data_IF_660327817859
#
_entry.id   IF_660327817859
#
_cell.length_a   1.000
_cell.length_b   1.000
_cell.length_c   1.000
_cell.angle_alpha   90.00
_cell.angle_beta   90.00
_cell.angle_gamma   90.00
#
_symmetry.space_group_name_H-M   'P 1'
#
loop_
_entity.id
_entity.type
_entity.pdbx_description
1 polymer ?
#
# COMPACT_ATOMS: atom_id res chain seq x y z
N UNK A 1 -22.57 -17.66 -8.12
CA UNK A 1 -23.46 -17.96 -9.59
C UNK A 1 -23.77 -16.65 -10.26
N UNK A 2 -24.30 -17.12 -11.24
CA UNK A 2 -25.11 -16.10 -11.82
C UNK A 2 -26.30 -15.75 -11.37
N UNK A 3 -26.54 -14.50 -11.62
CA UNK A 3 -27.78 -13.87 -11.15
C UNK A 3 -29.03 -15.00 -11.59
N UNK A 4 -29.31 -15.50 -12.42
CA UNK A 4 -30.37 -16.13 -13.01
C UNK A 4 -30.54 -17.54 -12.10
N UNK A 5 -29.19 -18.07 -11.59
CA UNK A 5 -29.34 -19.01 -11.14
C UNK A 5 -29.94 -19.36 -9.91
N UNK A 6 -29.35 -17.81 -9.05
CA UNK A 6 -29.77 -17.48 -7.24
C UNK A 6 -31.73 -17.40 -7.83
N UNK A 7 -31.88 -16.65 -8.67
CA UNK A 7 -33.50 -17.02 -8.51
C UNK A 7 -34.15 -18.32 -8.83
N UNK A 8 -33.31 -19.09 -9.89
CA UNK A 8 -33.95 -20.33 -10.22
C UNK A 8 -33.81 -21.15 -8.63
N UNK A 9 -32.89 -21.27 -8.12
CA UNK A 9 -32.94 -21.70 -6.46
C UNK A 9 -34.13 -21.62 -5.86
N UNK A 10 -34.09 -20.07 -5.57
CA UNK A 10 -35.17 -19.96 -4.49
C UNK A 10 -36.86 -20.24 -4.87
N UNK A 11 -36.58 -19.77 -5.99
CA UNK A 11 -38.03 -20.33 -6.53
C UNK A 11 -38.60 -21.95 -6.86
N UNK A 12 -37.04 -22.18 -6.71
CA UNK A 12 -37.47 -23.95 -6.80
C UNK A 12 -37.30 -24.22 -5.20
N UNK A 13 -37.05 -23.92 -4.39
CA UNK A 13 -37.01 -24.01 -3.00
C UNK A 13 -38.46 -23.69 -2.31
N UNK A 14 -39.05 -22.82 -3.28
CA UNK A 14 -40.36 -21.89 -2.69
C UNK A 14 -41.20 -23.04 -3.18
N UNK A 15 -41.44 -23.55 -4.43
CA UNK A 15 -41.92 -24.24 -4.96
C UNK A 15 -42.56 -25.64 -4.27
N UNK A 16 -41.22 -26.42 -3.76
CA UNK A 16 -41.07 -27.60 -2.81
C UNK A 16 -41.51 -27.38 -1.24
N UNK A 17 -41.33 -25.91 -0.91
CA UNK A 17 -41.86 -25.83 0.21
C UNK A 17 -43.16 -25.54 0.99
N UNK A 18 -44.05 -25.61 -0.27
CA UNK A 18 -45.36 -25.40 -0.30
C UNK A 18 -46.70 -26.05 0.54
N UNK A 19 -46.45 -26.85 1.74
CA UNK A 19 -47.36 -27.67 2.20
C UNK A 19 -46.96 -26.82 3.53
N UNK A 20 -46.80 -26.74 3.74
CA UNK A 20 -46.29 -26.03 6.03
C UNK A 20 -46.98 -24.18 5.81
N UNK A 21 -47.50 -24.31 6.92
CA UNK A 21 -47.65 -22.88 7.59
C UNK A 21 -46.48 -22.04 8.04
N UNK A 22 -45.77 -22.83 8.40
CA UNK A 22 -43.86 -21.64 8.72
C UNK A 22 -43.48 -21.75 7.60
N UNK A 23 -43.46 -22.53 6.46
CA UNK A 23 -43.16 -22.11 5.20
C UNK A 23 -43.60 -20.92 4.47
N UNK A 24 -44.87 -20.67 4.39
CA UNK A 24 -45.95 -20.01 3.93
C UNK A 24 -45.49 -18.28 4.45
N UNK A 25 -45.30 -18.20 5.86
CA UNK A 25 -44.72 -17.07 6.29
C UNK A 25 -43.12 -16.87 5.57
N UNK A 26 -42.16 -17.80 5.37
CA UNK A 26 -40.81 -17.66 4.85
C UNK A 26 -41.04 -17.20 3.13
N UNK A 27 -41.91 -17.94 2.94
CA UNK A 27 -42.05 -17.70 1.71
C UNK A 27 -42.25 -15.98 0.95
N UNK A 28 -43.67 -15.56 1.90
CA UNK A 28 -44.24 -14.53 2.24
C UNK A 28 -43.41 -13.53 2.55
N UNK A 29 -42.25 -13.76 2.96
CA UNK A 29 -40.56 -12.75 3.07
C UNK A 29 -40.34 -13.16 2.10
N UNK A 30 -39.81 -14.30 1.57
CA UNK A 30 -38.86 -13.94 0.33
C UNK A 30 -39.99 -13.33 -0.90
N UNK A 31 -41.10 -13.60 -1.02
CA UNK A 31 -41.57 -13.28 -2.27
C UNK A 31 -41.27 -11.27 -2.13
N UNK A 32 -41.49 -10.80 -1.06
CA UNK A 32 -41.02 -9.55 -0.03
C UNK A 32 -39.78 -8.73 -0.97
N UNK A 33 -38.88 -9.64 -0.66
CA UNK A 33 -37.41 -9.24 -0.53
C UNK A 33 -37.04 -9.34 -2.30
N UNK A 34 -37.82 -10.41 -2.78
CA UNK A 34 -37.67 -10.54 -4.56
C UNK A 34 -38.59 -9.25 -5.26
N UNK A 35 -39.34 -8.94 -4.65
CA UNK A 35 -40.31 -7.79 -5.23
C UNK A 35 -39.37 -6.12 -4.95
N UNK A 36 -38.71 -6.23 -3.57
CA UNK A 36 -37.73 -5.29 -3.17
C UNK A 36 -36.41 -4.91 -4.57
N UNK A 37 -35.79 -6.26 -4.55
CA UNK A 37 -34.88 -6.68 -5.47
C UNK A 37 -35.34 -6.16 -6.89
N UNK A 38 -36.41 -6.31 -7.56
CA UNK A 38 -37.20 -5.84 -8.68
C UNK A 38 -37.55 -4.49 -9.01
N UNK A 39 -37.24 -3.80 -7.79
CA UNK A 39 -38.29 -2.40 -7.49
C UNK A 39 -36.81 -1.44 -8.12
N UNK A 40 -37.18 -0.01 -8.29
CA UNK A 40 -35.97 1.18 -8.00
C UNK A 40 -34.91 0.75 -7.57
N UNK A 41 -33.34 1.26 -7.69
CA UNK A 41 -32.03 1.42 -7.99
C UNK A 41 -32.42 2.26 -6.55
N UNK A 42 -32.28 1.54 -5.12
CA UNK A 42 -32.12 2.58 -3.91
C UNK A 42 -30.44 2.99 -4.15
N UNK A 43 -30.59 4.71 -4.09
CA UNK A 43 -29.37 5.49 -4.07
C UNK A 43 -29.56 6.74 -2.65
N UNK A 44 -28.70 6.21 -2.09
CA UNK A 44 -28.27 7.15 -0.82
C UNK A 44 -26.92 8.36 -1.28
N UNK A 45 -26.69 9.55 -0.46
CA UNK A 45 -26.17 9.88 -0.58
C UNK A 45 -24.88 10.13 1.26
N UNK A 46 -23.92 10.08 1.04
CA UNK A 46 -23.23 11.15 2.09
C UNK A 46 -21.87 11.14 2.00
N UNK A 47 -21.37 11.59 3.13
CA UNK A 47 -19.22 12.09 3.35
C UNK A 47 -19.08 11.11 3.97
N UNK A 48 -17.66 10.78 4.64
CA UNK A 48 -17.45 10.28 6.13
C UNK A 48 -17.80 10.76 7.34
N UNK A 49 -18.88 12.34 7.28
CA UNK A 49 -19.03 12.74 8.67
C UNK A 49 -20.79 12.76 8.78
N UNK A 50 -21.39 12.79 7.65
CA UNK A 50 -22.81 12.92 8.03
C UNK A 50 -23.59 12.41 6.61
N UNK A 51 -24.44 12.47 6.34
CA UNK A 51 -25.50 12.60 4.92
C UNK A 51 -25.68 13.45 4.37
N UNK A 52 -25.58 13.54 3.07
CA UNK A 52 -25.82 14.29 2.10
C UNK A 52 -27.44 14.05 0.84
N UNK A 53 -28.35 15.11 1.56
CA UNK A 53 -29.65 15.38 0.68
C UNK A 53 -29.53 15.10 -0.40
N UNK A 54 -30.51 14.28 -1.67
CA UNK A 54 -30.36 13.98 -2.48
C UNK A 54 -31.54 14.50 -3.37
N UNK A 55 -31.52 15.24 -3.99
CA UNK A 55 -33.17 15.55 -4.63
C UNK A 55 -33.90 14.40 -5.17
N UNK A 56 -35.51 14.94 -5.29
CA UNK A 56 -36.09 13.32 -5.89
C UNK A 56 -35.33 12.67 -7.23
N UNK A 57 -35.18 11.69 -7.52
CA UNK A 57 -34.78 11.46 -8.62
C UNK A 57 -35.64 10.69 -9.54
N UNK A 58 -35.90 11.09 -10.38
CA UNK A 58 -37.48 10.26 -10.80
C UNK A 58 -37.51 8.73 -11.44
N UNK A 59 -37.85 8.24 -12.34
CA UNK A 59 -38.37 7.10 -12.81
C UNK A 59 -36.95 6.02 -12.92
N UNK A 60 -37.05 4.82 -12.29
CA UNK A 60 -36.03 3.82 -12.17
C UNK A 60 -35.19 4.27 -10.58
N UNK A 61 -35.12 5.09 -10.26
CA UNK A 61 -34.12 5.16 -8.87
C UNK A 61 -35.43 5.42 -7.96
N UNK A 62 -34.91 5.28 -6.20
CA UNK A 62 -35.53 5.62 -5.12
C UNK A 62 -34.44 6.27 -3.99
N UNK A 63 -34.34 7.41 -3.76
CA UNK A 63 -33.92 7.93 -2.63
C UNK A 63 -34.24 7.56 -1.37
N UNK A 64 -33.03 7.11 -0.93
CA UNK A 64 -32.92 6.85 0.30
C UNK A 64 -31.72 7.51 1.29
N UNK A 65 -32.10 7.85 2.79
CA UNK A 65 -31.01 8.55 3.45
C UNK A 65 -30.25 7.51 3.96
N UNK A 66 -28.73 8.02 3.64
CA UNK A 66 -27.46 7.12 4.19
C UNK A 66 -26.79 7.86 5.09
N UNK A 67 -26.27 7.03 6.36
CA UNK A 67 -25.01 8.05 6.38
C UNK A 67 -23.72 6.93 7.24
N UNK A 68 -22.43 8.00 7.03
CA UNK A 68 -21.19 7.07 7.32
C UNK A 68 -21.23 6.12 8.74
N UNK A 69 -20.74 5.24 9.04
CA UNK A 69 -20.47 3.91 7.95
C UNK A 69 -21.81 3.24 7.14
N UNK A 70 -21.87 3.07 6.30
CA UNK A 70 -23.10 2.79 5.45
C UNK A 70 -23.04 0.91 6.08
N UNK A 71 -23.53 0.97 7.06
CA UNK A 71 -23.90 -0.84 7.77
C UNK A 71 -25.10 -1.06 7.73
N UNK A 72 -25.35 -1.91 6.83
CA UNK A 72 -26.57 -2.60 6.76
C UNK A 72 -27.94 -1.75 6.06
N UNK A 73 -27.31 -0.98 5.04
CA UNK A 73 -28.30 0.28 4.48
C UNK A 73 -28.91 -0.54 3.25
N UNK A 74 -30.16 0.71 3.34
CA UNK A 74 -31.15 0.00 2.56
C UNK A 74 -30.77 0.43 0.71
N UNK A 75 -29.80 0.95 0.56
CA UNK A 75 -28.75 1.51 -0.38
C UNK A 75 -28.32 0.23 -1.58
N UNK A 76 -28.58 0.26 -2.85
CA UNK A 76 -28.00 -0.38 -4.12
C UNK A 76 -26.53 0.40 -4.29
N UNK A 77 -26.54 1.88 -4.29
CA UNK A 77 -25.53 2.33 -4.47
C UNK A 77 -25.63 3.86 -3.38
N UNK A 78 -24.16 3.83 -3.30
CA UNK A 78 -24.27 5.27 -2.37
C UNK A 78 -23.04 6.41 -2.75
N UNK A 79 -24.01 7.43 -3.50
CA UNK A 79 -22.58 8.45 -3.48
C UNK A 79 -21.80 8.66 -2.68
N UNK A 80 -20.50 8.86 -2.81
CA UNK A 80 -19.46 8.91 -1.19
C UNK A 80 -19.41 10.18 -1.94
N UNK A 81 -19.67 11.02 -1.24
CA UNK A 81 -18.89 12.65 -1.65
C UNK A 81 -17.76 12.64 -1.18
N UNK A 82 -16.84 13.55 -1.73
CA UNK A 82 -15.41 13.86 -1.37
C UNK A 82 -15.39 15.48 -1.52
N UNK A 83 -14.21 16.30 -0.69
CA UNK A 83 -13.86 17.41 -1.52
C UNK A 83 -13.00 18.12 -0.08
N UNK A 84 -12.25 19.31 -0.43
CA UNK A 84 -10.92 20.03 0.67
C UNK A 84 -11.60 19.90 1.92
N UNK A 85 -13.03 19.98 2.55
CA UNK A 85 -13.36 20.07 3.90
C UNK A 85 -14.16 18.47 4.13
N UNK A 86 -13.92 17.34 2.89
CA UNK A 86 -14.52 16.06 3.58
C UNK A 86 -13.09 15.17 2.80
N UNK A 87 -12.32 15.10 3.69
CA UNK A 87 -11.22 13.99 3.32
C UNK A 87 -11.96 12.61 3.47
N UNK A 88 -11.87 11.23 2.27
CA UNK A 88 -12.02 10.32 2.13
C UNK A 88 -10.76 9.33 2.81
N UNK A 89 -10.08 9.06 4.07
CA UNK A 89 -9.00 8.54 4.61
C UNK A 89 -8.83 7.17 3.89
N UNK A 90 -7.91 6.84 3.65
CA UNK A 90 -8.09 5.33 3.29
C UNK A 90 -8.15 3.87 3.76
N UNK A 91 -9.17 4.13 4.92
CA UNK A 91 -9.27 3.41 6.01
C UNK A 91 -10.80 3.33 5.62
N UNK A 92 -11.25 4.54 5.97
CA UNK A 92 -12.87 4.59 5.62
C UNK A 92 -12.75 4.46 3.94
N UNK A 93 -12.10 4.23 2.80
CA UNK A 93 -12.20 4.33 1.44
C UNK A 93 -11.70 2.41 1.61
N UNK A 94 -11.27 2.09 2.58
CA UNK A 94 -11.00 0.64 2.54
C UNK A 94 -12.43 -0.39 2.48
N UNK A 95 -13.07 0.55 3.28
CA UNK A 95 -14.91 -0.57 3.18
C UNK A 95 -15.73 0.40 2.41
N UNK A 96 -15.14 0.61 1.52
CA UNK A 96 -16.18 0.57 0.05
C UNK A 96 -16.02 -0.52 -0.69
N UNK A 97 -14.94 -0.96 -0.51
CA UNK A 97 -14.27 -2.56 -1.09
C UNK A 97 -14.80 -3.56 -0.56
N UNK A 98 -15.48 -3.87 0.79
CA UNK A 98 -16.07 -4.70 1.20
C UNK A 98 -17.37 -5.57 0.50
N UNK A 99 -18.14 -6.14 0.75
CA UNK A 99 -19.68 -6.51 0.39
C UNK A 99 -20.32 -5.50 1.08
N UNK A 100 -21.22 -5.16 0.37
CA UNK A 100 -22.17 -3.98 0.66
C UNK A 100 -22.70 -3.32 -0.61
N UNK A 101 -22.85 -2.17 -0.41
CA UNK A 101 -23.91 -0.73 -1.46
C UNK A 101 -22.55 -0.52 -2.54
N UNK A 102 -22.50 -0.86 -3.69
CA UNK A 102 -21.80 0.36 -4.75
C UNK A 102 -21.81 1.74 -4.16
N UNK A 103 -20.50 1.85 -3.94
CA UNK A 103 -19.95 3.64 -3.58
C UNK A 103 -19.30 4.05 -5.27
N UNK A 104 -19.93 4.97 -5.42
CA UNK A 104 -19.62 5.47 -6.52
C UNK A 104 -18.91 7.26 -5.86
N UNK A 105 -17.82 7.59 -6.05
CA UNK A 105 -17.19 8.65 -5.66
C UNK A 105 -17.87 9.75 -6.50
N UNK A 106 -17.98 10.81 -5.77
CA UNK A 106 -18.49 12.56 -6.40
C UNK A 106 -17.89 13.33 -5.46
N UNK A 107 -17.63 14.51 -6.27
CA UNK A 107 -17.20 15.47 -5.65
C UNK A 107 -18.84 16.25 -4.72
N UNK A 108 -18.62 16.58 -3.56
CA UNK A 108 -19.16 17.21 -2.55
C UNK A 108 -19.88 19.07 -3.12
N UNK A 109 -18.86 19.54 -3.98
CA UNK A 109 -20.14 20.60 -4.47
C UNK A 109 -20.39 20.82 -5.60
N UNK A 110 -20.39 19.66 -6.44
CA UNK A 110 -21.12 19.45 -7.26
C UNK A 110 -22.48 18.95 -6.76
N UNK A 111 -22.14 17.78 -6.09
CA UNK A 111 -23.51 17.05 -5.33
C UNK A 111 -24.09 18.43 -4.87
N UNK A 112 -23.81 19.14 -4.13
CA UNK A 112 -24.81 19.87 -3.20
C UNK A 112 -25.10 21.03 -4.36
N UNK A 113 -24.67 21.35 -5.57
CA UNK A 113 -25.18 22.48 -6.86
C UNK A 113 -25.82 21.46 -7.07
N UNK A 114 -26.10 20.49 -7.59
CA UNK A 114 -26.60 19.40 -8.77
C UNK A 114 -28.05 19.44 -8.78
N UNK A 115 -28.34 19.76 -10.03
CA UNK A 115 -29.79 19.47 -10.04
C UNK A 115 -30.22 17.78 -10.22
N UNK A 116 -31.44 17.41 -10.29
CA UNK A 116 -32.59 16.11 -9.98
C UNK A 116 -31.73 15.57 -11.93
N UNK A 117 -31.68 15.97 -12.82
CA UNK A 117 -31.43 15.64 -13.86
C UNK A 117 -29.89 15.22 -13.84
N UNK A 118 -29.22 16.60 -13.21
CA UNK A 118 -27.38 16.06 -13.31
C UNK A 118 -27.24 14.81 -12.78
N UNK A 119 -27.66 14.57 -11.05
CA UNK A 119 -28.02 13.36 -10.54
C UNK A 119 -28.18 12.01 -11.03
N UNK A 120 -28.90 12.34 -11.56
CA UNK A 120 -30.14 11.16 -12.98
C UNK A 120 -29.03 10.79 -13.83
N UNK A 121 -28.45 12.00 -14.34
CA UNK A 121 -27.10 11.60 -15.63
C UNK A 121 -26.21 11.12 -15.16
N UNK A 122 -25.47 11.80 -14.00
CA UNK A 122 -24.39 10.32 -13.56
C UNK A 122 -24.66 9.57 -12.79
N UNK A 123 -25.98 8.89 -12.40
CA UNK A 123 -26.52 7.82 -11.79
C UNK A 123 -26.23 6.69 -13.10
N UNK A 124 -26.87 7.10 -14.15
CA UNK A 124 -26.63 6.47 -15.25
C UNK A 124 -25.26 6.13 -15.77
N UNK A 125 -24.31 6.92 -15.65
CA UNK A 125 -23.17 6.62 -15.72
C UNK A 125 -22.41 5.15 -15.32
N UNK A 126 -23.20 4.89 -14.00
CA UNK A 126 -22.54 3.59 -13.07
C UNK A 126 -22.47 2.88 -13.58
N UNK A 127 -21.43 2.03 -13.70
CA UNK A 127 -22.08 0.44 -14.28
C UNK A 127 -22.86 -0.46 -13.86
N UNK A 128 -23.95 -0.67 -14.43
CA UNK A 128 -25.48 -1.64 -14.61
C UNK A 128 -25.01 -2.36 -13.87
N UNK A 129 -23.33 -3.42 -13.98
CA UNK A 129 -23.22 -4.84 -13.89
C UNK A 129 -22.91 -4.86 -12.18
N UNK A 130 -22.03 -3.55 -12.02
CA UNK A 130 -21.51 -3.06 -10.46
C UNK A 130 -22.89 -2.61 -9.39
N UNK A 131 -23.48 -1.70 -9.67
CA UNK A 131 -25.20 -1.82 -9.17
C UNK A 131 -25.89 -2.91 -8.61
N UNK A 132 -25.80 -3.60 -9.70
CA UNK A 132 -26.76 -4.96 -10.04
C UNK A 132 -26.07 -5.99 -9.08
N UNK A 133 -24.73 -6.10 -8.79
CA UNK A 133 -23.65 -7.35 -8.30
C UNK A 133 -23.92 -6.62 -6.43
N UNK A 134 -24.09 -5.78 -6.21
CA UNK A 134 -24.28 -4.84 -4.72
C UNK A 134 -25.38 -5.59 -4.00
N UNK A 135 -26.83 -5.08 -5.43
CA UNK A 135 -28.18 -5.71 -4.80
C UNK A 135 -27.99 -7.20 -4.37
N UNK A 136 -27.53 -8.03 -5.93
CA UNK A 136 -27.48 -9.42 -5.31
C UNK A 136 -26.54 -10.01 -4.13
N UNK A 137 -25.53 -8.96 -3.90
CA UNK A 137 -24.85 -9.72 -2.60
C UNK A 137 -25.65 -9.36 -1.45
N UNK A 138 -26.73 -8.25 -1.40
CA UNK A 138 -27.36 -8.24 -0.06
C UNK A 138 -29.00 -8.87 -0.15
N UNK A 139 -29.21 -9.28 -1.34
CA UNK A 139 -30.49 -10.34 -1.54
C UNK A 139 -29.31 -11.58 -0.92
N UNK A 140 -28.68 -12.08 -0.76
CA UNK A 140 -27.89 -13.40 -0.60
C UNK A 140 -28.09 -12.90 0.47
N UNK A 141 -27.13 -12.16 1.33
CA UNK A 141 -27.70 -11.61 2.80
C UNK A 141 -28.57 -11.40 3.33
N UNK A 142 -29.74 -11.25 3.05
CA UNK A 142 -31.08 -11.33 2.96
C UNK A 142 -31.79 -12.67 3.16
N UNK A 143 -31.40 -13.32 2.34
CA UNK A 143 -31.99 -14.79 2.33
C UNK A 143 -31.03 -15.27 3.94
N UNK A 144 -29.96 -14.84 3.52
CA UNK A 144 -28.83 -15.91 4.90
C UNK A 144 -29.64 -15.30 6.01
N UNK A 145 -30.18 -14.02 6.50
CA UNK A 145 -30.78 -13.73 7.85
C UNK A 145 -32.18 -14.92 7.74
N UNK A 146 -32.45 -14.67 6.68
CA UNK A 146 -33.91 -15.95 6.22
C UNK A 146 -33.92 -17.05 6.72
N UNK A 147 -33.01 -17.27 6.40
CA UNK A 147 -32.24 -18.87 6.67
C UNK A 147 -32.15 -19.17 8.00
N UNK A 148 -31.12 -18.13 8.42
CA UNK A 148 -30.91 -18.09 9.87
C UNK A 148 -32.61 -18.18 10.96
N UNK A 149 -33.36 -17.03 10.74
CA UNK A 149 -34.78 -17.04 11.48
C UNK A 149 -35.60 -18.44 11.17
N UNK A 150 -35.58 -19.19 10.06
CA UNK A 150 -36.46 -20.26 10.02
C UNK A 150 -35.28 -21.45 9.70
N UNK A 151 -34.45 -21.88 10.64
CA UNK A 151 -34.31 -23.08 10.65
C UNK A 151 -34.89 -24.50 10.26
N UNK A 152 -34.58 -25.33 9.34
CA UNK A 152 -35.34 -26.47 9.31
C UNK A 152 -36.00 -26.15 8.01
N UNK A 153 -36.28 -25.71 7.46
CA UNK A 153 -36.91 -24.88 5.89
C UNK A 153 -36.40 -25.45 4.71
N UNK A 154 -34.80 -25.73 4.92
CA UNK A 154 -34.00 -25.98 3.53
C UNK A 154 -33.80 -25.37 2.86
N UNK A 155 -33.92 -23.41 3.24
CA UNK A 155 -33.67 -22.74 2.36
C UNK A 155 -32.39 -22.57 1.68
N UNK A 156 -32.16 -22.39 0.48
CA UNK A 156 -30.79 -22.67 -0.28
C UNK A 156 -29.75 -22.09 0.68
N UNK A 157 -28.40 -21.81 -0.10
CA UNK A 157 -26.99 -21.24 0.86
C UNK A 157 -26.59 -20.49 -0.49
N UNK A 158 -27.02 -19.90 -0.67
CA UNK A 158 -26.39 -18.86 -2.11
C UNK A 158 -24.95 -18.50 -1.57
N UNK A 159 -24.36 -17.98 -3.22
CA UNK A 159 -23.37 -17.51 -3.06
C UNK A 159 -23.59 -16.13 -4.17
N UNK A 160 -23.72 -15.03 -4.27
CA UNK A 160 -23.35 -13.96 -4.82
C UNK A 160 -21.55 -13.30 -5.48
N UNK A 161 -21.67 -13.41 -6.56
CA UNK A 161 -20.39 -13.36 -7.65
C UNK A 161 -19.93 -12.20 -7.14
N UNK A 162 -18.80 -12.24 -6.48
CA UNK A 162 -18.14 -10.63 -6.55
C UNK A 162 -17.19 -9.55 -7.55
N UNK A 163 -18.13 -8.84 -8.00
CA UNK A 163 -17.31 -8.13 -8.77
C UNK A 163 -16.22 -7.42 -8.59
N UNK A 164 -15.00 -7.88 -9.08
CA UNK A 164 -13.47 -7.49 -8.82
C UNK A 164 -13.40 -6.07 -9.20
N UNK A 165 -13.63 -4.83 -8.54
CA UNK A 165 -13.22 -3.44 -8.79
C UNK A 165 -11.88 -3.02 -9.27
N UNK A 166 -11.66 -2.78 -10.58
CA UNK A 166 -10.58 -2.40 -10.81
C UNK A 166 -9.69 -1.18 -9.64
N UNK A 167 -8.67 -1.14 -8.93
CA UNK A 167 -8.00 -0.34 -8.07
C UNK A 167 -7.65 1.34 -9.00
N UNK A 168 -8.03 2.06 -8.41
CA UNK A 168 -7.95 3.55 -8.62
C UNK A 168 -6.38 3.65 -8.21
N UNK A 169 -5.88 4.49 -8.82
CA UNK A 169 -4.76 5.13 -8.48
C UNK A 169 -4.65 6.42 -9.20
N UNK A 170 -4.13 7.21 -8.05
CA UNK A 170 -3.38 8.65 -8.22
C UNK A 170 -2.28 8.59 -8.50
N UNK A 171 -2.42 9.72 -9.71
CA UNK A 171 -0.50 9.65 -10.32
C UNK A 171 -0.07 11.08 -9.85
N UNK A 172 0.57 11.10 -8.54
CA UNK A 172 0.71 12.47 -7.76
C UNK A 172 2.50 12.63 -7.98
N UNK A 173 2.82 13.84 -7.72
CA UNK A 173 4.75 14.30 -8.48
C UNK A 173 4.50 15.88 -8.56
N UNK A 174 5.25 16.99 -8.72
CA UNK A 174 5.96 18.03 -9.18
C UNK A 174 6.07 18.47 -10.46
N UNK A 175 6.33 17.31 -10.71
CA UNK A 175 6.92 17.13 -12.62
C UNK A 175 5.50 17.00 -13.28
N UNK A 176 4.66 17.20 -13.80
CA UNK A 176 3.85 17.06 -14.96
C UNK A 176 4.08 16.10 -16.64
N UNK A 177 5.08 16.20 -16.95
CA UNK A 177 5.99 15.81 -18.06
C UNK A 177 6.04 14.13 -17.63
N UNK A 178 6.72 14.22 -16.16
CA UNK A 178 7.05 12.96 -16.09
C UNK A 178 5.83 11.95 -15.55
N UNK A 179 5.19 12.68 -14.25
CA UNK A 179 3.88 11.34 -14.78
C UNK A 179 3.09 11.61 -15.43
N UNK A 180 2.83 12.14 -16.54
CA UNK A 180 2.20 11.66 -18.18
C UNK A 180 3.36 10.21 -18.85
N UNK A 181 4.80 10.26 -18.26
CA UNK A 181 5.12 9.58 -18.96
C UNK A 181 5.23 7.81 -18.09
N UNK A 182 4.36 8.13 -16.78
CA UNK A 182 3.79 6.96 -16.27
C UNK A 182 2.36 6.88 -16.16
N UNK A 183 1.93 7.44 -17.25
CA UNK A 183 0.29 7.44 -16.78
C UNK A 183 0.34 6.14 -17.81
N UNK A 184 0.64 5.52 -18.72
CA UNK A 184 0.31 4.50 -19.89
C UNK A 184 0.66 3.07 -18.71
N UNK A 185 1.79 3.37 -17.84
CA UNK A 185 2.14 2.15 -16.89
C UNK A 185 1.44 1.92 -16.13
N UNK A 186 0.77 2.92 -15.41
CA UNK A 186 -0.20 2.88 -13.87
C UNK A 186 -1.73 2.85 -14.71
N UNK A 187 -2.27 2.66 -15.81
CA UNK A 187 -3.31 2.35 -16.05
C UNK A 187 -3.66 1.08 -16.73
N UNK A 188 -2.39 0.32 -16.75
CA UNK A 188 -2.55 -1.38 -17.29
C UNK A 188 -2.77 -1.82 -15.97
N UNK A 189 -2.84 -1.36 -14.23
CA UNK A 189 -2.65 -1.84 -13.28
C UNK A 189 -4.29 -1.54 -12.70
N UNK A 190 -5.00 -0.13 -13.07
CA UNK A 190 -6.01 -0.03 -12.91
C UNK A 190 -6.46 1.39 -13.60
N UNK A 191 -7.38 2.14 -12.78
CA UNK A 191 -8.18 3.25 -13.27
C UNK A 191 -7.40 4.38 -12.34
N UNK A 192 -7.12 5.24 -13.28
CA UNK A 192 -6.49 6.52 -13.00
C UNK A 192 -7.37 8.08 -12.70
N UNK A 193 -7.09 8.06 -11.35
CA UNK A 193 -8.16 8.95 -11.29
C UNK A 193 -7.37 10.57 -10.78
N UNK A 194 -7.65 11.48 -10.36
CA UNK A 194 -6.98 12.64 -10.39
C UNK A 194 -6.41 12.84 -8.45
N UNK A 195 -5.39 13.34 -8.40
CA UNK A 195 -4.59 13.32 -6.87
C UNK A 195 -5.80 13.40 -5.98
N UNK A 196 -6.94 13.95 -5.74
CA UNK A 196 -7.76 14.28 -5.02
C UNK A 196 -9.05 13.64 -5.01
N UNK A 197 -9.07 13.07 -5.71
CA UNK A 197 -10.19 11.46 -5.77
C UNK A 197 -10.01 10.47 -4.70
N UNK A 198 -11.05 9.63 -3.93
CA UNK A 198 -10.84 8.36 -3.35
C UNK A 198 -10.03 7.45 -3.95
N UNK A 199 -8.90 7.19 -3.49
CA UNK A 199 -8.14 5.98 -4.50
C UNK A 199 -7.35 4.91 -3.82
N UNK A 200 -7.35 3.62 -4.02
CA UNK A 200 -6.82 2.99 -3.62
C UNK A 200 -4.96 2.52 -3.84
N UNK A 201 -4.88 3.52 -4.17
CA UNK A 201 -2.83 3.54 -4.35
C UNK A 201 -2.64 4.88 -4.82
N UNK A 202 -1.40 5.43 -4.64
CA UNK A 202 -1.02 6.52 -4.70
C UNK A 202 0.14 6.22 -5.42
N UNK A 203 0.67 6.78 -6.57
CA UNK A 203 1.92 6.29 -7.29
C UNK A 203 2.57 7.56 -7.34
N UNK A 204 3.70 7.98 -6.42
CA UNK A 204 4.34 9.25 -6.48
C UNK A 204 5.71 9.12 -7.64
N UNK A 205 5.55 9.77 -8.48
CA UNK A 205 6.36 9.83 -9.29
C UNK A 205 7.37 11.33 -9.24
N UNK A 206 8.82 10.99 -8.89
CA UNK A 206 9.92 12.37 -8.59
C UNK A 206 10.10 12.66 -9.45
N UNK A 207 10.26 13.84 -9.25
CA UNK A 207 11.33 14.77 -10.44
C UNK A 207 12.78 14.22 -10.77
N UNK A 208 13.14 15.15 -11.22
CA UNK A 208 14.77 14.50 -12.11
C UNK A 208 15.42 14.61 -11.15
N UNK A 209 15.87 15.38 -10.20
CA UNK A 209 16.61 15.45 -9.03
C UNK A 209 16.06 14.48 -7.61
N UNK A 210 15.04 13.99 -7.79
CA UNK A 210 14.69 13.18 -6.24
C UNK A 210 13.51 14.15 -5.83
N UNK A 211 13.54 13.46 -4.64
CA UNK A 211 12.56 13.96 -3.75
C UNK A 211 13.12 15.18 -2.84
N UNK A 212 12.49 16.41 -2.75
CA UNK A 212 12.94 17.57 -1.98
C UNK A 212 12.13 17.69 -0.32
N UNK A 213 12.70 18.37 0.39
CA UNK A 213 11.94 17.96 1.87
C UNK A 213 10.15 18.96 1.92
N UNK A 214 10.32 19.88 0.38
CA UNK A 214 9.06 20.37 0.46
C UNK A 214 8.14 19.64 0.18
N UNK A 215 8.37 18.33 -0.94
CA UNK A 215 7.73 17.51 -1.22
C UNK A 215 6.86 16.67 -0.20
N UNK A 216 7.27 16.68 1.31
CA UNK A 216 6.70 15.41 2.27
C UNK A 216 5.20 15.77 2.47
N UNK A 217 4.98 17.08 2.75
CA UNK A 217 3.67 17.71 2.98
C UNK A 217 2.79 16.69 1.85
N UNK A 218 2.65 16.80 0.78
CA UNK A 218 1.94 16.15 -0.61
C UNK A 218 1.68 14.62 -0.79
N UNK A 219 3.09 13.80 -0.30
CA UNK A 219 3.60 12.60 -0.27
C UNK A 219 2.80 11.58 1.30
N UNK A 220 2.51 12.50 2.61
CA UNK A 220 2.90 11.99 3.80
C UNK A 220 0.91 12.11 3.52
N UNK A 221 0.19 13.20 3.25
CA UNK A 221 -1.37 13.48 2.21
C UNK A 221 -1.79 12.33 1.84
N UNK A 222 -0.75 11.97 0.60
CA UNK A 222 -1.50 11.04 -0.26
C UNK A 222 -1.37 9.20 0.12
N UNK A 223 0.09 9.39 1.19
CA UNK A 223 -0.34 8.09 1.86
C UNK A 223 -1.05 7.93 2.87
N UNK A 224 -2.09 8.94 3.79
CA UNK A 224 -3.17 9.34 4.47
C UNK A 224 -4.60 8.65 3.68
N UNK A 225 -4.53 9.47 2.71
CA UNK A 225 -5.56 9.38 1.32
C UNK A 225 -5.52 7.74 0.88
N UNK A 226 -4.74 7.14 0.32
CA UNK A 226 -4.90 6.01 -0.29
C UNK A 226 -4.30 5.14 0.40
N UNK A 227 -3.43 4.90 2.03
CA UNK A 227 -3.21 4.07 2.40
C UNK A 227 -2.39 3.34 2.08
N UNK A 228 -1.72 3.41 0.72
CA UNK A 228 -0.80 2.85 -0.08
C UNK A 228 0.18 3.51 -1.20
N UNK A 229 1.13 3.57 -0.51
CA UNK A 229 2.14 4.33 -1.68
C UNK A 229 3.13 4.19 -2.07
N UNK A 230 3.44 4.13 -3.51
CA UNK A 230 4.54 3.72 -4.17
C UNK A 230 5.31 4.74 -4.98
N UNK A 231 6.67 4.91 -4.68
CA UNK A 231 7.56 6.11 -5.02
C UNK A 231 8.38 5.49 -6.33
N UNK A 232 8.59 6.36 -7.21
CA UNK A 232 9.45 6.34 -7.83
C UNK A 232 11.01 6.20 -7.79
N UNK A 233 10.90 7.03 -6.74
CA UNK A 233 12.88 7.44 -6.49
C UNK A 233 12.73 7.26 -4.65
N UNK A 234 13.41 7.14 -4.45
CA UNK A 234 14.22 6.90 -2.71
C UNK A 234 13.40 7.79 -1.83
N UNK A 235 12.76 7.74 -0.92
CA UNK A 235 12.44 8.64 0.20
C UNK A 235 13.57 8.74 1.60
N UNK A 236 13.61 9.72 1.71
CA UNK A 236 14.40 10.04 2.80
C UNK A 236 13.58 8.71 4.24
N UNK A 237 14.71 8.21 4.72
CA UNK A 237 13.51 7.24 5.68
C UNK A 237 13.33 7.98 6.88
N UNK A 238 13.92 9.29 7.60
CA UNK A 238 13.19 9.91 8.28
C UNK A 238 12.08 10.75 8.33
N UNK A 239 11.20 10.18 7.18
CA UNK A 239 10.23 10.94 6.39
C UNK A 239 9.05 9.42 6.92
N UNK A 240 9.32 8.43 7.29
CA UNK A 240 8.85 7.23 7.88
C UNK A 240 7.29 7.25 6.77
N UNK A 241 7.34 7.13 5.75
CA UNK A 241 6.10 7.24 4.91
C UNK A 241 5.24 5.80 4.80
N UNK A 242 6.09 4.72 4.97
CA UNK A 242 6.00 3.20 4.64
C UNK A 242 5.78 2.91 2.96
N UNK A 243 6.21 4.25 2.24
CA UNK A 243 6.30 3.61 1.06
C UNK A 243 7.54 2.44 0.23
N UNK A 244 6.57 1.92 -0.45
CA UNK A 244 7.47 0.93 -1.60
C UNK A 244 8.11 1.57 -2.74
N UNK A 245 9.60 1.38 -2.98
CA UNK A 245 9.87 2.25 -4.10
C UNK A 245 10.18 1.17 -5.56
N UNK A 246 9.55 1.97 -6.23
CA UNK A 246 9.77 1.15 -7.72
C UNK A 246 10.82 2.10 -8.61
N UNK A 247 11.83 1.58 -8.78
CA UNK A 247 12.80 1.80 -9.19
C UNK A 247 12.96 2.37 -10.97
N UNK A 248 13.18 3.56 -11.41
CA UNK A 248 12.62 3.60 -13.15
C UNK A 248 13.62 2.78 -13.70
N UNK A 249 14.69 2.41 -13.66
CA UNK A 249 15.46 0.96 -14.38
C UNK A 249 14.53 -0.81 -14.51
N UNK A 250 13.34 -0.32 -13.38
CA UNK A 250 12.72 -1.65 -13.27
C UNK A 250 11.75 -1.86 -14.57
N UNK A 251 12.16 -2.56 -15.17
CA UNK A 251 10.94 -2.86 -15.99
C UNK A 251 9.66 -3.13 -16.00
N UNK A 252 8.07 -2.95 -17.13
CA UNK A 252 7.20 -2.42 -16.56
C UNK A 252 6.45 -3.79 -15.31
N UNK A 253 7.08 -4.99 -15.65
CA UNK A 253 7.03 -6.25 -15.17
C UNK A 253 6.85 -5.77 -12.76
N UNK A 254 7.72 -4.96 -12.78
CA UNK A 254 8.36 -4.40 -11.67
C UNK A 254 7.36 -3.54 -10.66
N UNK A 255 6.79 -2.77 -11.72
CA UNK A 255 5.33 -1.98 -11.14
C UNK A 255 4.34 -3.15 -10.91
N UNK A 256 4.14 -3.64 -11.60
CA UNK A 256 2.83 -4.45 -11.14
C UNK A 256 3.66 -5.55 -9.91
N UNK A 257 4.66 -5.86 -10.12
CA UNK A 257 4.77 -7.06 -8.70
C UNK A 257 5.04 -6.15 -7.52
N UNK A 258 5.28 -4.95 -7.52
CA UNK A 258 5.66 -4.73 -6.39
C UNK A 258 3.71 -3.82 -6.08
N UNK A 259 2.76 -3.25 -7.04
CA UNK A 259 1.58 -3.07 -6.77
C UNK A 259 0.76 -4.04 -6.58
N UNK A 260 0.40 -5.17 -7.02
CA UNK A 260 -0.32 -6.36 -6.93
C UNK A 260 -0.41 -6.82 -5.70
N UNK A 261 0.42 -7.17 -4.92
CA UNK A 261 0.32 -7.64 -3.78
C UNK A 261 -0.48 -6.41 -2.55
N UNK A 262 -0.05 -5.17 -3.07
CA UNK A 262 -0.54 -4.44 -2.22
C UNK A 262 -2.09 -4.17 -2.38
N UNK A 263 -2.22 -4.65 -3.98
CA UNK A 263 -3.95 -4.15 -4.44
C UNK A 263 -4.76 -5.42 -3.93
N UNK A 264 -3.88 -6.60 -4.15
CA UNK A 264 -4.47 -7.95 -4.03
C UNK A 264 -4.57 -8.08 -2.19
N UNK A 265 -4.17 -7.35 -1.29
CA UNK A 265 -4.07 -7.42 0.63
C UNK A 265 -5.75 -7.07 0.42
N UNK A 266 -6.43 -7.60 1.48
CA UNK A 266 -7.91 -7.08 2.14
C UNK A 266 -7.10 -5.61 2.53
N UNK A 267 -8.16 -4.89 2.31
CA UNK A 267 -8.34 -3.10 2.77
C UNK A 267 -7.96 -3.09 4.53
N UNK A 268 -8.42 -4.03 5.36
CA UNK A 268 -7.89 -3.75 6.50
C UNK A 268 -6.63 -4.60 6.92
N UNK A 269 -5.77 -5.36 6.41
CA UNK A 269 -4.59 -5.98 6.56
C UNK A 269 -3.41 -4.89 5.89
N UNK A 270 -3.58 -4.13 5.37
CA UNK A 270 -2.71 -2.79 5.39
C UNK A 270 -2.66 -1.89 6.22
N UNK A 271 -3.85 -1.47 7.19
CA UNK A 271 -3.90 -0.78 7.97
C UNK A 271 -3.41 -1.15 9.51
N UNK A 272 -3.03 -2.52 9.57
CA UNK A 272 -2.15 -2.67 10.50
C UNK A 272 -0.99 -3.48 10.26
N UNK A 273 -0.17 -3.15 9.58
CA UNK A 273 0.85 -3.56 9.87
C UNK A 273 2.19 -2.55 10.47
N UNK A 274 1.86 -2.18 11.73
CA UNK A 274 3.19 -2.42 12.45
C UNK A 274 3.08 -3.92 12.17
N UNK A 275 4.34 -4.67 11.59
CA UNK A 275 4.80 -5.56 11.27
C UNK A 275 4.64 -6.93 12.73
N UNK A 276 3.49 -7.32 12.97
CA UNK A 276 3.08 -8.93 14.24
C UNK A 276 5.08 -9.11 13.73
N UNK A 277 5.49 -9.27 15.18
CA UNK A 277 6.95 -9.43 15.06
C UNK A 277 7.23 -10.73 14.80
N UNK A 278 7.80 -10.76 13.41
CA UNK A 278 7.77 -11.95 12.65
C UNK A 278 8.01 -13.37 13.76
N UNK A 279 7.36 -14.37 13.74
CA UNK A 279 7.57 -15.65 14.30
C UNK A 279 8.89 -16.11 14.31
N UNK A 280 9.65 -16.15 15.73
CA UNK A 280 11.32 -16.27 16.13
C UNK A 280 11.93 -16.56 15.26
N UNK A 281 11.60 -18.03 14.59
CA UNK A 281 12.66 -18.75 13.72
C UNK A 281 12.38 -17.75 11.84
N UNK A 282 11.42 -17.17 11.68
CA UNK A 282 11.68 -16.55 10.39
C UNK A 282 12.42 -15.01 10.53
N UNK A 283 12.31 -13.79 11.79
CA UNK A 283 13.45 -13.08 12.25
C UNK A 283 14.76 -13.52 11.74
N UNK A 284 14.70 -14.90 12.81
CA UNK A 284 16.31 -15.19 13.06
C UNK A 284 16.78 -15.67 11.36
N UNK A 285 16.33 -16.28 10.84
CA UNK A 285 16.50 -16.82 9.24
C UNK A 285 16.88 -15.58 8.05
N UNK A 286 16.09 -14.17 8.58
CA UNK A 286 16.06 -12.98 7.83
C UNK A 286 17.73 -12.37 8.41
N UNK A 287 17.68 -12.26 10.11
CA UNK A 287 18.90 -11.68 10.00
C UNK A 287 20.00 -12.96 9.78
N UNK A 288 19.97 -14.01 9.67
CA UNK A 288 21.14 -14.84 8.90
C UNK A 288 21.56 -14.71 7.64
N UNK A 289 20.60 -14.28 7.02
CA UNK A 289 20.81 -14.03 5.60
C UNK A 289 21.55 -12.52 5.11
N UNK A 290 20.39 -11.77 5.99
CA UNK A 290 21.54 -10.67 5.93
C UNK A 290 22.60 -10.20 6.17
N UNK A 291 22.99 -11.37 7.83
CA UNK A 291 24.54 -11.03 8.02
C UNK A 291 25.27 -12.09 6.92
N UNK A 292 25.25 -13.00 6.58
CA UNK A 292 25.48 -13.76 5.13
C UNK A 292 25.99 -12.52 3.89
N UNK A 293 25.07 -12.07 3.29
CA UNK A 293 25.31 -10.62 2.54
C UNK A 293 26.39 -9.39 2.77
N UNK A 294 26.16 -9.32 4.16
CA UNK A 294 27.65 -8.24 5.22
C UNK A 294 28.62 -8.76 5.07
N UNK A 295 28.54 -10.28 5.43
CA UNK A 295 29.95 -10.75 5.57
C UNK A 295 30.52 -11.11 3.69
N UNK A 296 29.65 -11.57 2.69
CA UNK A 296 30.05 -11.33 1.24
C UNK A 296 30.18 -10.00 0.93
N UNK A 297 30.21 -9.00 1.45
CA UNK A 297 30.21 -7.16 0.74
C UNK A 297 32.01 -7.17 0.40
N UNK A 298 32.24 -6.62 -0.75
CA UNK A 298 33.76 -6.53 -0.38
C UNK A 298 34.05 -4.89 0.24
N UNK A 299 35.12 -4.27 0.21
CA UNK A 299 35.61 -2.90 0.91
C UNK A 299 34.79 -1.98 0.22
N UNK A 300 34.34 -1.81 -1.08
CA UNK A 300 33.70 -0.47 -1.57
C UNK A 300 31.74 -0.83 -0.71
N UNK A 301 31.79 -2.10 -0.95
CA UNK A 301 30.14 -2.33 -0.50
C UNK A 301 30.25 -2.06 1.28
N UNK A 302 31.12 -2.10 1.52
CA UNK A 302 30.86 -2.51 3.23
C UNK A 302 31.02 -0.58 3.67
N UNK A 303 31.13 0.11 3.11
CA UNK A 303 31.82 1.60 3.12
C UNK A 303 30.73 2.30 2.79
N UNK A 304 29.55 1.99 1.76
CA UNK A 304 28.71 2.11 1.34
C UNK A 304 27.57 1.87 2.01
N UNK A 305 27.64 0.68 2.56
CA UNK A 305 26.91 0.40 3.75
C UNK A 305 26.51 0.92 5.31
N UNK A 306 27.56 1.25 5.40
CA UNK A 306 28.10 1.85 6.51
C UNK A 306 27.95 3.51 6.50
N UNK A 307 27.78 3.83 5.54
CA UNK A 307 27.21 5.59 5.31
C UNK A 307 26.13 5.45 5.27
N UNK A 308 25.22 4.37 4.71
CA UNK A 308 23.78 4.79 4.49
C UNK A 308 23.35 4.26 6.08
N UNK A 309 23.72 3.57 6.97
CA UNK A 309 23.54 3.38 8.54
C UNK A 309 24.23 4.31 9.12
N UNK A 310 24.51 5.72 8.71
CA UNK A 310 24.57 6.40 9.82
C UNK A 310 26.01 6.46 10.19
N UNK A 311 26.61 5.76 10.25
CA UNK A 311 28.35 5.17 10.73
C UNK A 311 29.64 6.19 9.63
N UNK A 312 29.67 6.89 10.27
CA UNK A 312 30.71 7.88 10.00
C UNK A 312 31.96 6.95 9.59
N UNK A 313 33.04 6.58 8.21
CA UNK A 313 33.93 6.43 8.42
C UNK A 313 34.79 7.56 9.35
N UNK A 314 35.20 6.71 10.44
CA UNK A 314 35.85 8.05 11.11
C UNK A 314 37.78 7.97 10.80
N UNK A 315 37.36 7.53 9.43
CA UNK A 315 39.20 7.47 9.13
C UNK A 315 39.79 8.30 7.58
N UNK A 316 40.21 9.42 8.34
CA UNK A 316 40.85 10.26 7.76
C UNK A 316 41.52 9.48 7.03
N UNK A 317 42.44 8.71 5.63
CA UNK A 317 43.59 8.54 5.12
C UNK A 317 44.75 9.10 5.42
N UNK A 318 44.41 10.32 5.96
CA UNK A 318 45.65 11.27 6.72
C UNK A 318 45.82 10.92 7.73
N UNK A 319 45.31 10.21 8.81
CA UNK A 319 45.76 9.24 10.19
C UNK A 319 46.74 7.93 9.54
N UNK A 320 46.40 7.84 8.28
CA UNK A 320 47.31 6.66 7.91
C UNK A 320 48.17 6.78 7.49
N UNK A 321 48.41 7.60 6.10
CA UNK A 321 49.20 8.30 5.79
C UNK A 321 50.35 8.74 6.76
N UNK A 322 49.86 9.57 7.61
CA UNK A 322 50.90 10.21 8.80
C UNK A 322 51.41 8.88 10.01
N UNK A 323 51.03 8.46 10.12
CA UNK A 323 51.57 6.57 10.72
C UNK A 323 52.13 6.42 10.41
N UNK A 324 51.98 5.60 8.70
CA UNK A 324 53.28 5.06 7.94
C UNK A 324 54.25 6.29 7.58
N UNK A 325 54.68 7.50 7.56
CA UNK A 325 55.13 8.14 7.43
C UNK A 325 56.18 8.32 8.62
N UNK A 326 55.59 8.88 9.67
CA UNK A 326 56.42 8.31 11.05
C UNK A 326 57.05 7.58 11.61
N UNK A 327 56.48 6.04 11.15
CA UNK A 327 57.48 4.68 10.92
C UNK A 327 58.56 4.96 10.22
N UNK A 328 57.94 5.31 8.94
CA UNK A 328 59.18 5.09 7.69
C UNK A 328 59.91 5.64 8.52
N UNK A 329 60.12 7.14 8.48
CA UNK A 329 61.50 8.04 9.14
C UNK A 329 61.93 7.24 10.25
N UNK A 330 61.37 7.17 11.49
CA UNK A 330 62.08 6.69 12.17
C UNK A 330 63.01 5.10 12.08
N UNK A 331 62.61 4.31 11.29
CA UNK A 331 63.27 3.41 10.35
C UNK A 331 64.25 4.12 9.90
N UNK A 332 63.97 4.95 8.31
CA UNK A 332 64.95 5.23 7.51
C UNK A 332 66.17 6.13 9.02
N UNK A 333 65.76 6.78 9.81
CA UNK A 333 67.01 7.87 10.56
C UNK A 333 67.77 6.73 11.58
N UNK A 334 67.71 5.35 11.86
CA UNK A 334 68.05 4.19 12.50
C UNK A 334 68.98 3.89 11.49
N UNK A 335 68.56 3.24 10.46
CA UNK A 335 69.23 2.79 9.70
C UNK A 335 70.50 3.44 8.92
N UNK A 336 69.98 4.92 8.80
CA UNK A 336 71.22 5.90 8.14
C UNK A 336 72.67 6.02 9.41
N UNK A 337 71.65 5.72 10.70
CA UNK A 337 72.67 5.93 11.59
C UNK A 337 73.73 4.63 11.73
N UNK A 338 73.03 3.53 11.51
CA UNK A 338 73.85 2.37 11.37
C UNK A 338 74.60 2.11 10.11
N UNK A 339 74.69 3.10 9.43
CA UNK A 339 75.66 3.46 8.26
C UNK A 339 75.49 2.87 7.19
N UNK A 340 74.26 2.42 7.27
CA UNK A 340 73.92 1.76 6.12
C UNK A 340 73.75 2.93 4.30
N UNK A 341 73.91 2.42 3.32
CA UNK A 341 74.14 3.62 2.11
C UNK A 341 72.47 3.87 1.85
N UNK A 342 72.29 4.97 2.14
CA UNK A 342 70.95 5.66 1.62
C UNK A 342 70.23 5.45 1.10
N UNK A 343 70.13 4.69 -0.60
CA UNK A 343 69.43 3.84 -1.70
C UNK A 343 68.74 2.63 -0.41
N UNK A 344 69.32 2.05 0.19
CA UNK A 344 69.29 0.15 0.36
C UNK A 344 68.19 0.96 2.01
N UNK A 345 68.58 2.15 2.52
CA UNK A 345 67.80 2.46 3.53
C UNK A 345 66.09 2.75 3.47
N UNK A 346 66.37 3.80 2.18
CA UNK A 346 65.18 3.99 1.45
C UNK A 346 64.12 2.67 1.17
N UNK A 347 64.73 1.83 0.64
CA UNK A 347 63.98 0.88 0.22
C UNK A 347 63.24 0.47 1.36
N UNK A 348 64.38 -0.16 1.96
CA UNK A 348 63.26 -1.10 3.42
C UNK A 348 62.91 -0.26 4.22
N UNK A 349 62.53 0.84 4.40
CA UNK A 349 61.84 2.04 5.09
C UNK A 349 60.57 1.96 4.25
N UNK A 350 60.60 2.29 3.15
CA UNK A 350 59.46 2.03 1.72
C UNK A 350 58.98 0.95 1.93
N UNK A 351 59.66 -0.31 2.35
CA UNK A 351 59.09 -1.72 1.92
C UNK A 351 58.09 -1.91 3.27
N UNK A 352 58.60 -1.35 4.76
CA UNK A 352 58.30 -1.47 6.13
C UNK A 352 57.08 -0.93 5.94
N UNK A 353 56.52 0.22 5.45
CA UNK A 353 56.18 1.66 5.62
C UNK A 353 54.52 0.57 4.87
N UNK A 354 54.80 0.13 3.67
CA UNK A 354 54.06 -0.61 2.99
C UNK A 354 53.21 -1.64 3.90
N UNK A 355 54.37 -2.34 4.17
CA UNK A 355 53.48 -3.61 4.71
C UNK A 355 52.55 -3.15 6.01
N UNK A 356 53.16 -1.96 7.11
CA UNK A 356 52.35 -1.34 7.88
C UNK A 356 51.26 -0.77 7.87
N UNK A 357 50.82 -0.17 6.36
CA UNK A 357 49.82 0.08 5.56
C UNK A 357 49.05 -0.82 5.17
N UNK A 358 49.37 -1.75 4.69
CA UNK A 358 48.57 -3.35 4.58
C UNK A 358 47.89 -3.62 5.90
N UNK A 359 48.40 -4.05 6.95
CA UNK A 359 48.19 -4.45 8.25
C UNK A 359 47.18 -3.55 8.68
N UNK A 360 47.48 -1.98 9.08
CA UNK A 360 46.46 -0.99 9.37
C UNK A 360 45.46 -0.87 8.67
N UNK A 361 45.05 -1.23 7.76
CA UNK A 361 43.94 -1.17 6.59
C UNK A 361 43.71 -2.50 6.61
N UNK A 362 44.14 -3.62 7.03
CA UNK A 362 43.52 -4.30 7.27
C UNK A 362 42.21 -4.71 8.84
N UNK A 363 43.39 -4.40 9.39
CA UNK A 363 42.69 -4.46 10.88
C UNK A 363 41.59 -3.34 11.02
N UNK A 364 41.96 -2.15 10.68
CA UNK A 364 40.35 -1.03 10.53
C UNK A 364 39.70 -1.87 9.88
N UNK A 365 39.50 -2.49 8.67
CA UNK A 365 38.42 -2.91 7.99
C UNK A 365 37.83 -4.15 8.64
N UNK A 366 38.30 -4.93 9.42
CA UNK A 366 37.73 -5.47 10.48
C UNK A 366 36.88 -5.16 11.47
N UNK A 367 37.66 -4.01 12.30
CA UNK A 367 36.62 -2.72 13.13
C UNK A 367 35.44 -2.73 12.30
N UNK A 368 35.80 -1.97 11.30
CA UNK A 368 34.46 -1.66 10.40
C UNK A 368 33.34 -2.19 10.42
N UNK A 369 34.23 -3.02 9.82
CA UNK A 369 33.54 -4.57 9.60
C UNK A 369 32.14 -5.19 10.59
N UNK A 370 33.19 -5.15 12.04
CA UNK A 370 32.06 -5.59 13.30
C UNK A 370 31.38 -4.49 13.83
N UNK A 371 31.69 -3.35 13.44
CA UNK A 371 30.63 -1.86 14.02
C UNK A 371 29.59 -2.31 13.16
N UNK A 372 29.66 -2.16 11.77
CA UNK A 372 28.56 -2.76 10.81
C UNK A 372 27.54 -4.02 11.13
N UNK A 373 28.40 -4.80 11.22
CA UNK A 373 27.23 -6.39 12.11
C UNK A 373 26.80 -5.77 13.42
N UNK A 374 27.32 -5.32 14.21
CA UNK A 374 27.21 -4.54 15.38
C UNK A 374 25.81 -4.11 15.49
N UNK A 375 25.87 -2.63 14.57
CA UNK A 375 24.22 -1.86 14.52
C UNK A 375 23.43 -2.64 13.81
N UNK A 376 23.83 -3.50 12.80
CA UNK A 376 22.85 -4.28 11.90
C UNK A 376 21.59 -4.88 12.94
N UNK A 377 22.87 -5.96 13.91
CA UNK A 377 22.52 -6.47 14.91
C UNK A 377 21.85 -5.90 15.87
N UNK A 378 21.76 -4.46 16.56
CA UNK A 378 21.20 -3.75 17.25
C UNK A 378 20.12 -3.11 16.99
N UNK A 379 20.11 -2.70 15.68
CA UNK A 379 18.94 -2.67 14.27
C UNK A 379 17.82 -3.54 14.41
N UNK A 380 18.08 -4.38 13.87
CA UNK A 380 17.38 -5.91 14.07
C UNK A 380 16.74 -6.30 15.56
N UNK A 381 16.81 -5.37 16.66
CA UNK A 381 16.43 -5.78 17.93
C UNK A 381 17.05 -6.96 18.78
N UNK A 382 17.98 -7.49 18.42
CA UNK A 382 18.63 -8.64 19.23
C UNK A 382 19.57 -8.57 19.95
N UNK A 383 20.05 -6.90 20.22
CA UNK A 383 20.64 -6.92 21.45
C UNK A 383 19.81 -6.47 22.72
N UNK A 384 19.83 -7.23 23.65
CA UNK A 384 19.01 -6.51 25.22
C UNK A 384 20.05 -5.50 25.46
N UNK A 385 19.72 -4.36 26.38
CA UNK A 385 20.29 -3.61 26.65
C UNK A 385 21.58 -4.06 27.41
#
# INVERSE_FOLDING_TARGET
MKEEVIYKELLAWADAAGNARVAAEAIGELAGLLERHQGPLRVGACTVTGPVPLPPVGEGFEVVEVSWPVVGSEADVVLLAWGPSCVVEAAAWARTRSPGPHFHPVELEWLRSASAEEVVRELRTIDPGRARSARLQRLVAEVARLRDRHPGLGIPRLVAPHHKMPPRIALIGPDAVRREAWRERAASLGEIVTPHSPTDLALAVAPSGGWLPEHRGTLTEARRRAGRLVVTAPVPESWRLGALLVDEKITFGGLASAAKPLLDSPPYAVAFRHPAPAAPGVRERMLRRRLRVVRGLGGRGLRQLGRSLGIAPSVGLWAIALEVLVVAGLIGAGLARAGLWWPVAAAVAAAMGGARAVTSLRLRRRELRQEVLAEVAFRSGCAKP
#
